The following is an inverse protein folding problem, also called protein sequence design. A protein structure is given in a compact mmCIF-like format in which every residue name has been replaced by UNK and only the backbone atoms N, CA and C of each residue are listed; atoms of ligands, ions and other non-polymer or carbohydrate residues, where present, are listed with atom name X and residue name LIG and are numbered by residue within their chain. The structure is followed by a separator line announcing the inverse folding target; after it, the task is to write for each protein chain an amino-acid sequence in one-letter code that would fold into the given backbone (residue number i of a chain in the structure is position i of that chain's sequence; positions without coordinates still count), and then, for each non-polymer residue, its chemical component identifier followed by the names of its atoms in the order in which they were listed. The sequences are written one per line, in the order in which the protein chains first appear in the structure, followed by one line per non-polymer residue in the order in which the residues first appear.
data_IF_453158611949
#
_entry.id   IF_453158611949
#
_cell.length_a   1.000
_cell.length_b   1.000
_cell.length_c   1.000
_cell.angle_alpha   90.00
_cell.angle_beta   90.00
_cell.angle_gamma   90.00
#
_symmetry.space_group_name_H-M   'P 1'
#
loop_
_entity.id
_entity.type
_entity.pdbx_description
1 polymer ?
#
# COMPACT_ATOMS: atom_id res chain seq x y z
N UNK A 1 28.56 -9.98 -37.28
CA UNK A 1 27.86 -11.28 -36.60
C UNK A 1 27.63 -11.35 -35.12
N UNK A 2 26.48 -10.81 -34.57
CA UNK A 2 26.23 -11.32 -33.31
C UNK A 2 24.85 -11.80 -33.54
N UNK A 3 23.99 -12.64 -32.65
CA UNK A 3 22.63 -13.79 -32.76
C UNK A 3 21.68 -12.61 -31.99
N UNK A 4 20.29 -12.73 -32.90
CA UNK A 4 19.74 -12.39 -32.25
C UNK A 4 19.35 -13.71 -31.01
N UNK A 5 18.96 -12.65 -30.03
CA UNK A 5 17.78 -13.33 -28.26
C UNK A 5 16.87 -12.53 -27.98
N UNK A 6 15.89 -12.74 -29.50
CA UNK A 6 13.95 -12.74 -28.26
C UNK A 6 13.08 -13.01 -29.33
N UNK A 7 13.17 -14.43 -29.52
CA UNK A 7 12.28 -15.17 -30.00
C UNK A 7 11.40 -16.44 -29.28
N UNK A 8 11.59 -15.86 -27.75
CA UNK A 8 11.08 -16.81 -26.51
C UNK A 8 9.65 -16.27 -25.10
N UNK A 9 8.93 -15.13 -26.44
CA UNK A 9 7.86 -14.38 -25.26
C UNK A 9 6.64 -14.72 -26.78
N UNK A 10 6.23 -15.84 -27.57
CA UNK A 10 5.16 -16.58 -27.57
C UNK A 10 4.56 -17.26 -26.40
N UNK A 11 3.09 -17.37 -26.39
CA UNK A 11 2.51 -18.40 -25.58
C UNK A 11 1.63 -18.35 -24.16
N UNK A 12 0.96 -16.83 -24.01
CA UNK A 12 0.04 -17.10 -22.89
C UNK A 12 -1.90 -16.51 -23.35
N UNK A 13 -1.72 -15.73 -24.57
CA UNK A 13 -2.80 -14.80 -24.34
C UNK A 13 -3.90 -15.77 -25.45
N UNK A 14 -4.39 -16.60 -24.54
CA UNK A 14 -5.55 -17.16 -25.80
C UNK A 14 -6.63 -17.90 -25.13
N UNK A 15 -7.57 -17.24 -24.66
CA UNK A 15 -8.98 -17.58 -24.83
C UNK A 15 -10.06 -16.35 -23.98
N UNK A 16 -10.63 -15.57 -24.68
CA UNK A 16 -12.16 -15.10 -24.16
C UNK A 16 -13.11 -15.23 -25.45
N UNK A 17 -14.13 -16.46 -25.01
CA UNK A 17 -15.12 -16.33 -25.78
C UNK A 17 -16.48 -15.54 -25.64
N UNK A 18 -16.68 -15.53 -27.71
CA UNK A 18 -17.55 -14.12 -27.40
C UNK A 18 -18.93 -14.93 -26.73
N UNK A 19 -19.57 -14.25 -26.28
CA UNK A 19 -20.90 -14.76 -25.85
C UNK A 19 -22.07 -13.56 -26.61
N UNK A 20 -22.74 -14.30 -27.64
CA UNK A 20 -23.75 -12.97 -28.31
C UNK A 20 -24.76 -13.50 -27.73
N UNK A 21 -26.02 -13.12 -27.26
CA UNK A 21 -27.00 -13.40 -27.64
C UNK A 21 -27.91 -12.20 -26.93
N UNK A 22 -28.78 -11.90 -27.85
CA UNK A 22 -30.06 -11.19 -27.72
C UNK A 22 -31.17 -12.10 -26.71
N UNK A 23 -31.81 -11.32 -25.82
CA UNK A 23 -33.17 -11.82 -25.89
C UNK A 23 -34.19 -10.53 -24.95
N UNK A 24 -35.21 -10.52 -25.60
CA UNK A 24 -36.44 -9.80 -25.62
C UNK A 24 -37.10 -9.88 -24.09
N UNK A 25 -37.69 -9.02 -23.48
CA UNK A 25 -38.63 -8.90 -22.26
C UNK A 25 -39.63 -9.93 -22.07
N UNK A 26 -40.06 -9.75 -20.94
CA UNK A 26 -41.61 -10.86 -20.46
C UNK A 26 -41.53 -10.43 -19.19
N UNK A 27 -42.71 -9.70 -18.56
CA UNK A 27 -43.49 -9.74 -17.40
C UNK A 27 -44.12 -11.00 -17.21
N UNK A 28 -44.42 -11.71 -15.80
CA UNK A 28 -45.54 -12.14 -15.40
C UNK A 28 -44.89 -12.53 -14.07
N UNK A 29 -46.00 -12.37 -13.43
CA UNK A 29 -46.53 -12.99 -11.86
C UNK A 29 -46.03 -14.70 -11.55
N UNK A 30 -45.75 -14.96 -10.20
CA UNK A 30 -45.63 -16.45 -9.65
C UNK A 30 -44.35 -16.19 -8.92
N UNK A 31 -44.98 -16.71 -7.47
CA UNK A 31 -44.25 -17.05 -6.51
C UNK A 31 -43.09 -18.17 -6.40
N UNK A 32 -41.87 -17.58 -6.37
CA UNK A 32 -40.70 -18.48 -6.72
C UNK A 32 -39.94 -18.26 -5.18
N UNK A 33 -39.48 -19.38 -4.47
CA UNK A 33 -38.60 -19.16 -3.27
C UNK A 33 -37.08 -18.62 -3.75
N UNK A 34 -36.82 -17.63 -2.73
CA UNK A 34 -35.09 -17.18 -3.33
C UNK A 34 -34.75 -17.81 -2.43
N UNK A 35 -33.30 -17.78 -3.06
CA UNK A 35 -31.86 -18.29 -2.46
C UNK A 35 -31.60 -17.45 -1.41
N UNK A 36 -30.90 -17.87 -0.22
CA UNK A 36 -29.98 -17.24 0.92
C UNK A 36 -29.10 -15.78 -0.29
N UNK A 37 -29.90 -14.98 0.36
CA UNK A 37 -28.47 -13.64 -0.05
C UNK A 37 -27.48 -13.49 1.42
N UNK A 38 -26.23 -13.16 0.52
CA UNK A 38 -25.43 -13.11 1.35
C UNK A 38 -26.15 -11.60 2.44
N UNK A 39 -25.77 -11.55 3.49
CA UNK A 39 -26.23 -10.22 4.06
C UNK A 39 -25.12 -9.47 4.28
N UNK A 40 -25.61 -8.31 3.09
CA UNK A 40 -24.89 -7.17 3.11
C UNK A 40 -24.76 -6.57 4.25
N UNK A 41 -23.93 -6.52 5.13
CA UNK A 41 -22.95 -5.94 6.34
C UNK A 41 -23.40 -4.31 5.68
N UNK A 42 -23.86 -3.34 6.63
CA UNK A 42 -23.89 -2.06 6.35
C UNK A 42 -22.30 -1.59 6.02
N UNK A 43 -22.34 -0.36 5.22
CA UNK A 43 -20.94 0.61 4.97
C UNK A 43 -20.54 1.31 6.73
N UNK A 44 -19.57 1.09 7.57
CA UNK A 44 -19.49 1.99 8.16
C UNK A 44 -19.33 3.57 8.18
N UNK A 45 -20.38 4.24 8.72
CA UNK A 45 -20.31 5.86 8.43
C UNK A 45 -18.93 6.25 8.78
N UNK A 46 -18.57 6.96 8.35
CA UNK A 46 -17.01 7.18 7.92
C UNK A 46 -16.89 8.68 9.05
N UNK A 47 -17.26 9.19 9.98
CA UNK A 47 -17.15 10.11 10.79
C UNK A 47 -15.88 10.80 11.00
N UNK A 48 -15.70 11.70 9.70
CA UNK A 48 -14.45 12.71 9.54
C UNK A 48 -14.08 13.47 10.75
N UNK A 49 -13.33 13.06 11.56
CA UNK A 49 -12.62 13.90 13.07
C UNK A 49 -11.60 15.02 12.13
N UNK A 50 -11.72 16.35 11.59
CA UNK A 50 -11.02 17.22 10.96
C UNK A 50 -10.13 18.18 12.20
N UNK A 51 -8.99 17.48 12.15
CA UNK A 51 -8.07 17.58 13.38
C UNK A 51 -7.10 18.87 12.48
N UNK A 52 -7.15 20.31 12.73
CA UNK A 52 -6.78 21.25 11.64
C UNK A 52 -5.21 21.73 12.40
N UNK A 53 -4.07 20.96 11.32
CA UNK A 53 -2.71 21.10 11.53
C UNK A 53 -2.45 22.57 10.27
N UNK A 54 -2.14 23.74 10.77
CA UNK A 54 -1.63 24.96 9.99
C UNK A 54 -0.41 24.05 9.12
N UNK A 55 -0.78 24.04 7.45
CA UNK A 55 0.29 23.85 6.54
C UNK A 55 0.65 25.08 5.97
N UNK A 56 2.18 25.24 5.94
CA UNK A 56 1.96 26.49 5.31
C UNK A 56 1.69 26.56 3.68
N UNK A 57 1.41 27.49 3.06
CA UNK A 57 1.04 27.91 1.57
C UNK A 57 1.99 27.94 0.90
N UNK A 58 2.01 27.28 -0.48
CA UNK A 58 3.25 27.80 -1.03
C UNK A 58 2.37 28.81 -2.08
N UNK A 59 3.28 29.70 -2.34
CA UNK A 59 2.54 31.23 -2.95
C UNK A 59 2.39 30.91 -4.39
N UNK A 60 1.53 30.27 -5.35
CA UNK A 60 1.41 29.95 -6.31
C UNK A 60 1.30 31.41 -7.00
N UNK A 61 2.46 32.05 -7.98
CA UNK A 61 1.79 32.80 -8.82
C UNK A 61 1.00 33.21 -9.84
N UNK A 62 -0.12 33.86 -9.48
CA UNK A 62 -1.12 34.06 -10.53
C UNK A 62 -0.69 33.90 -12.23
N UNK A 63 -0.75 32.68 -12.61
CA UNK A 63 -1.46 32.36 -14.14
C UNK A 63 -2.55 32.45 -14.35
N UNK A 64 -3.19 33.57 -14.50
CA UNK A 64 -4.29 33.88 -15.18
C UNK A 64 -5.14 33.20 -15.82
N UNK A 65 -6.71 32.83 -15.15
CA UNK A 65 -7.63 32.11 -15.20
C UNK A 65 -8.05 31.97 -16.80
N UNK A 66 -7.66 31.28 -17.43
CA UNK A 66 -8.77 29.95 -18.00
C UNK A 66 -10.05 29.54 -16.95
N UNK A 67 -11.09 30.17 -16.71
CA UNK A 67 -12.23 29.89 -16.89
C UNK A 67 -12.42 28.42 -17.29
N UNK A 68 -12.50 27.53 -16.41
CA UNK A 68 -12.85 25.75 -17.35
C UNK A 68 -14.10 26.38 -17.84
N UNK A 69 -14.69 25.98 -19.21
CA UNK A 69 -15.55 26.13 -19.42
C UNK A 69 -16.51 25.46 -18.65
N UNK A 70 -17.57 25.61 -17.91
CA UNK A 70 -18.71 24.85 -17.30
C UNK A 70 -19.90 24.42 -18.57
N UNK A 71 -19.31 22.83 -18.12
CA UNK A 71 -19.73 21.87 -18.90
C UNK A 71 -21.13 22.22 -20.32
N UNK A 72 -20.44 22.69 -20.83
CA UNK A 72 -20.80 22.76 -22.86
C UNK A 72 -20.89 21.43 -23.35
N UNK A 73 -21.86 20.70 -23.48
CA UNK A 73 -21.47 19.18 -23.89
C UNK A 73 -20.32 19.49 -25.16
N UNK A 74 -19.43 18.99 -24.96
CA UNK A 74 -18.57 19.25 -25.95
C UNK A 74 -19.01 17.85 -27.07
N UNK A 75 -18.96 18.32 -28.05
CA UNK A 75 -19.42 17.37 -29.29
C UNK A 75 -18.01 16.80 -29.74
N UNK A 76 -18.27 14.90 -29.84
CA UNK A 76 -17.24 14.58 -29.66
C UNK A 76 -16.87 14.33 -31.13
N UNK A 77 -17.38 15.19 -32.27
CA UNK A 77 -16.71 15.23 -33.53
C UNK A 77 -15.12 15.89 -33.23
N UNK A 78 -15.37 17.04 -32.35
CA UNK A 78 -14.68 18.34 -32.62
C UNK A 78 -12.79 17.74 -31.82
N UNK A 79 -11.96 18.25 -33.00
CA UNK A 79 -10.73 17.59 -32.67
C UNK A 79 -10.14 18.22 -31.24
N UNK A 80 -10.74 19.34 -30.76
CA UNK A 80 -10.44 19.62 -29.66
C UNK A 80 -10.85 18.72 -28.02
N UNK A 81 -11.97 18.17 -28.56
CA UNK A 81 -12.55 16.94 -27.83
C UNK A 81 -11.09 15.61 -28.11
N UNK A 82 -10.86 15.24 -29.27
CA UNK A 82 -9.97 14.24 -29.43
C UNK A 82 -8.72 14.71 -28.70
N UNK A 83 -7.73 16.03 -28.99
CA UNK A 83 -6.53 16.33 -28.41
C UNK A 83 -6.87 16.30 -26.44
N UNK A 84 -7.86 16.69 -26.00
CA UNK A 84 -8.25 16.68 -24.46
C UNK A 84 -8.32 14.47 -24.35
N UNK A 85 -9.18 13.89 -24.90
CA UNK A 85 -8.70 12.94 -24.85
C UNK A 85 -7.96 12.35 -24.70
N UNK A 86 -6.79 12.30 -25.79
CA UNK A 86 -5.41 12.05 -26.08
C UNK A 86 -4.43 11.99 -24.93
N UNK A 87 -4.74 13.01 -24.56
CA UNK A 87 -3.89 13.67 -23.51
C UNK A 87 -4.48 13.21 -21.80
N UNK A 88 -5.35 12.90 -22.10
CA UNK A 88 -6.31 11.85 -20.69
C UNK A 88 -5.55 10.72 -21.05
N UNK A 89 -5.87 9.97 -22.38
CA UNK A 89 -5.47 8.83 -21.74
C UNK A 89 -3.72 8.25 -21.78
N UNK A 90 -3.39 9.55 -22.40
CA UNK A 90 -1.74 9.45 -21.83
C UNK A 90 -1.69 9.48 -20.27
N UNK A 91 -2.21 10.35 -19.84
CA UNK A 91 -2.27 10.87 -18.19
C UNK A 91 -2.66 9.66 -17.25
N UNK A 92 -3.80 8.65 -17.94
CA UNK A 92 -4.32 7.45 -17.69
C UNK A 92 -3.31 6.46 -17.15
N UNK A 93 -2.29 5.78 -18.69
CA UNK A 93 -1.00 5.33 -18.61
C UNK A 93 -0.33 5.73 -17.63
N UNK A 94 0.07 6.64 -17.98
CA UNK A 94 1.62 7.16 -16.96
C UNK A 94 1.11 6.90 -15.45
N UNK A 95 -0.45 6.84 -15.06
CA UNK A 95 -1.01 7.38 -13.37
C UNK A 95 -0.97 5.33 -12.89
N UNK A 96 -1.40 4.81 -14.18
CA UNK A 96 -1.02 3.27 -14.14
C UNK A 96 -0.04 2.78 -13.89
N UNK A 97 1.11 3.06 -14.62
CA UNK A 97 2.70 2.48 -14.73
C UNK A 97 3.12 3.13 -13.17
N UNK A 98 2.69 3.99 -12.87
CA UNK A 98 3.36 4.68 -11.74
C UNK A 98 2.72 3.80 -10.62
N UNK A 99 1.46 3.91 -10.43
CA UNK A 99 0.97 2.73 -9.38
C UNK A 99 1.91 1.30 -9.34
N UNK A 100 1.82 0.93 -10.36
CA UNK A 100 2.64 -0.70 -10.55
C UNK A 100 3.83 -0.21 -10.61
N UNK A 101 4.61 0.47 -10.41
CA UNK A 101 5.83 0.88 -9.78
C UNK A 101 5.84 1.11 -8.30
N UNK A 102 4.54 1.76 -7.67
CA UNK A 102 4.79 1.69 -6.52
C UNK A 102 4.57 0.53 -5.44
N UNK A 103 3.61 -0.34 -5.92
CA UNK A 103 3.50 -1.84 -5.57
C UNK A 103 4.48 -2.68 -5.80
N UNK A 104 5.33 -2.41 -6.85
CA UNK A 104 6.69 -3.22 -6.95
C UNK A 104 7.72 -2.91 -6.08
N UNK A 105 8.12 -1.49 -5.82
CA UNK A 105 8.78 -0.99 -4.72
C UNK A 105 8.01 -0.91 -3.53
N UNK A 106 7.07 -0.94 -3.30
CA UNK A 106 6.38 -1.63 -1.94
C UNK A 106 7.16 -3.04 -1.75
N UNK A 107 6.82 -4.24 -2.65
CA UNK A 107 7.33 -5.38 -2.49
C UNK A 107 8.59 -5.59 -2.18
N UNK A 108 9.52 -4.83 -3.00
CA UNK A 108 10.86 -4.93 -2.95
C UNK A 108 11.28 -4.42 -1.29
N UNK A 109 11.14 -3.06 -1.08
CA UNK A 109 11.19 -2.83 0.47
C UNK A 109 10.94 -3.72 2.03
N UNK A 110 9.19 -4.53 1.44
CA UNK A 110 9.45 -5.51 2.45
C UNK A 110 10.49 -6.27 2.23
N UNK A 111 11.32 -7.28 1.54
CA UNK A 111 12.15 -8.45 1.29
C UNK A 111 13.24 -7.61 1.58
N UNK A 112 13.75 -6.67 1.71
CA UNK A 112 14.90 -5.61 1.78
C UNK A 112 14.42 -5.74 3.36
N UNK A 113 13.50 -5.53 4.31
CA UNK A 113 13.36 -5.24 5.66
C UNK A 113 13.56 -6.65 5.90
N UNK A 114 12.61 -7.57 5.22
CA UNK A 114 12.88 -8.76 6.35
C UNK A 114 13.84 -9.51 6.65
N UNK A 115 15.07 -9.31 5.12
CA UNK A 115 16.85 -9.49 5.35
C UNK A 115 17.42 -8.96 6.32
N UNK A 116 16.90 -7.44 6.69
CA UNK A 116 17.43 -6.59 7.69
C UNK A 116 17.04 -7.02 8.69
N UNK A 117 16.12 -7.59 9.08
CA UNK A 117 15.25 -7.94 10.50
C UNK A 117 16.08 -9.34 10.65
N UNK A 118 16.32 -10.03 9.82
CA UNK A 118 16.84 -11.45 10.25
C UNK A 118 18.37 -11.25 10.63
N UNK A 119 19.28 -10.58 9.87
CA UNK A 119 20.24 -9.75 10.19
C UNK A 119 20.51 -9.12 11.21
N UNK A 120 19.46 -8.23 11.49
CA UNK A 120 19.96 -7.90 12.85
C UNK A 120 19.19 -8.97 14.17
N UNK A 121 17.99 -9.48 14.16
CA UNK A 121 18.07 -10.91 14.96
C UNK A 121 19.27 -11.83 15.66
N UNK A 122 19.96 -11.91 14.33
CA UNK A 122 21.38 -12.91 14.36
C UNK A 122 22.39 -12.09 15.00
N UNK A 123 22.62 -10.96 14.82
CA UNK A 123 22.99 -10.09 15.44
C UNK A 123 22.94 -9.71 16.78
N UNK A 124 21.95 -9.84 17.60
CA UNK A 124 21.35 -9.76 18.80
C UNK A 124 21.24 -10.91 19.43
N UNK A 125 21.14 -12.33 18.98
CA UNK A 125 21.61 -13.31 19.36
C UNK A 125 22.71 -13.59 19.88
N UNK A 126 23.80 -13.68 18.94
CA UNK A 126 25.35 -13.28 18.96
C UNK A 126 25.52 -12.72 20.32
N UNK A 127 25.10 -11.75 20.49
CA UNK A 127 25.59 -10.09 21.35
C UNK A 127 24.96 -11.16 22.85
N UNK A 128 24.19 -11.71 23.13
CA UNK A 128 22.97 -12.38 24.09
C UNK A 128 23.67 -13.68 24.41
N UNK A 129 24.53 -14.18 23.36
CA UNK A 129 25.20 -15.21 23.97
C UNK A 129 26.47 -15.18 24.63
N UNK A 130 27.31 -14.08 23.75
CA UNK A 130 28.37 -13.19 24.23
C UNK A 130 28.60 -12.72 25.75
N UNK A 131 27.15 -12.11 26.05
CA UNK A 131 26.58 -11.69 27.38
C UNK A 131 26.74 -13.00 28.25
N UNK A 132 25.96 -13.72 27.51
CA UNK A 132 25.05 -15.27 28.75
C UNK A 132 27.13 -15.79 29.04
N UNK A 133 28.34 -15.74 28.03
CA UNK A 133 29.10 -16.66 28.24
C UNK A 133 30.03 -15.60 29.53
N UNK A 134 29.96 -14.43 29.08
CA UNK A 134 30.85 -13.42 30.49
C UNK A 134 29.72 -13.35 31.61
N UNK A 135 28.69 -13.26 31.76
CA UNK A 135 27.67 -13.57 32.56
C UNK A 135 28.18 -14.95 33.85
N UNK A 136 28.12 -16.13 32.83
CA UNK A 136 28.41 -17.24 33.17
C UNK A 136 30.24 -17.23 34.16
N UNK A 137 30.92 -16.72 32.96
CA UNK A 137 32.37 -16.41 33.88
C UNK A 137 32.47 -16.18 35.00
N UNK A 138 31.63 -14.38 35.21
CA UNK A 138 31.91 -13.88 36.41
C UNK A 138 31.24 -14.05 37.26
N UNK A 139 30.09 -15.10 37.46
CA UNK A 139 29.31 -16.06 38.28
C UNK A 139 30.13 -16.88 38.74
N UNK A 140 31.30 -17.55 38.40
CA UNK A 140 32.50 -18.52 38.49
C UNK A 140 33.27 -17.90 39.40
N UNK A 141 33.24 -16.55 39.52
CA UNK A 141 34.35 -16.13 40.53
C UNK A 141 34.05 -15.79 41.76
N UNK A 142 34.01 -16.45 42.33
CA UNK A 142 33.56 -16.09 44.17
C UNK A 142 33.53 -14.78 44.53
N UNK A 143 32.54 -14.18 45.07
CA UNK A 143 31.97 -13.32 45.45
C UNK A 143 32.91 -11.62 45.27
N UNK A 144 33.18 -10.99 44.09
CA UNK A 144 34.09 -9.58 44.41
C UNK A 144 32.75 -8.96 44.29
N UNK A 145 33.12 -9.00 45.77
CA UNK A 145 32.67 -7.86 47.02
C UNK A 145 32.94 -6.74 46.17
N UNK A 146 31.85 -5.97 45.44
CA UNK A 146 32.57 -4.75 44.95
C UNK A 146 31.96 -3.68 45.95
N UNK A 147 33.21 -2.93 46.99
CA UNK A 147 32.55 -2.22 47.82
C UNK A 147 31.79 -0.26 46.66
N UNK A 148 30.51 -0.35 46.76
CA UNK A 148 29.48 0.20 46.78
C UNK A 148 28.40 0.53 45.96
N UNK A 149 27.56 -1.05 45.56
CA UNK A 149 26.48 -0.54 44.83
C UNK A 149 25.47 -0.80 46.03
N UNK A 150 25.10 0.19 46.25
CA UNK A 150 24.01 0.44 47.52
C UNK A 150 22.52 0.83 46.23
N UNK A 151 21.93 0.61 46.66
CA UNK A 151 20.00 0.79 46.48
C UNK A 151 19.80 1.77 45.51
N UNK A 152 19.03 1.33 44.44
CA UNK A 152 17.62 2.32 44.09
C UNK A 152 17.12 2.26 42.75
N UNK A 153 16.71 0.77 42.71
CA UNK A 153 15.81 1.01 41.17
C UNK A 153 14.36 0.95 41.19
N UNK A 154 13.57 1.72 41.65
CA UNK A 154 12.45 2.14 41.59
C UNK A 154 11.99 2.82 40.35
N UNK A 155 11.89 3.04 38.71
CA UNK A 155 11.25 3.16 37.95
C UNK A 155 9.96 2.55 37.49
N UNK A 156 8.87 2.85 37.74
CA UNK A 156 7.54 2.11 36.83
C UNK A 156 7.35 2.52 35.63
N UNK A 157 6.61 1.59 34.95
CA UNK A 157 6.41 1.08 33.79
C UNK A 157 5.52 1.95 33.33
N UNK A 158 5.33 2.91 32.83
CA UNK A 158 4.27 3.38 31.75
C UNK A 158 3.79 2.48 30.59
N UNK A 159 3.15 1.76 30.57
CA UNK A 159 2.66 1.10 29.54
C UNK A 159 2.04 2.47 28.53
N UNK A 160 2.24 2.37 27.37
CA UNK A 160 2.10 3.40 26.74
C UNK A 160 0.83 2.16 25.69
N UNK A 161 -0.40 2.28 25.56
CA UNK A 161 -1.30 1.87 24.76
C UNK A 161 -1.40 2.67 23.39
N UNK A 162 -0.73 2.06 22.42
CA UNK A 162 -0.93 2.38 21.04
C UNK A 162 -2.52 1.84 20.36
N UNK A 163 -3.50 2.43 20.88
CA UNK A 163 -4.55 2.59 19.84
C UNK A 163 -4.83 2.96 18.44
N UNK A 164 -5.09 2.08 17.57
CA UNK A 164 -5.36 2.23 16.21
C UNK A 164 -6.09 3.26 15.48
#
# INVERSE_FOLDING_TARGET
MHPNVHHHHLLLLKHHPHHSQLHHHHHHEGTHPQPPQPSRSSPPEHHHHHQQQPQPQPHHQHHQGRRRPLKKALDKSTDDYRARRERNNVAVRKSRDKAKLRSAETAARVVELAADNERLRARTQRLALELGALRALLGRLPHVTLPGASSGGGGGEETRTCSV
#
